data_IF_765612661345
#
_entry.id   IF_765612661345
#
_cell.length_a   1.000
_cell.length_b   1.000
_cell.length_c   1.000
_cell.angle_alpha   90.00
_cell.angle_beta   90.00
_cell.angle_gamma   90.00
#
_symmetry.space_group_name_H-M   'P 1'
#
loop_
_entity.id
_entity.type
_entity.pdbx_description
1 polymer ?
#
# COMPACT_ATOMS: atom_id res chain seq x y z
N UNK A 1 9.50 -16.59 -2.32
CA UNK A 1 9.60 -16.36 -3.71
C UNK A 1 8.74 -14.78 -3.92
N UNK A 2 9.09 -14.10 -5.40
CA UNK A 2 8.12 -13.19 -5.65
C UNK A 2 6.71 -13.19 -5.36
N UNK A 3 6.02 -12.09 -5.08
CA UNK A 3 4.71 -12.09 -4.87
C UNK A 3 4.25 -12.00 -6.42
N UNK A 4 3.09 -13.07 -7.14
CA UNK A 4 2.92 -13.10 -7.88
C UNK A 4 2.36 -11.95 -8.68
N UNK A 5 1.73 -10.98 -7.94
CA UNK A 5 1.03 -9.98 -8.46
C UNK A 5 2.68 -9.10 -8.82
N UNK A 6 3.36 -9.00 -8.43
CA UNK A 6 4.85 -8.21 -9.06
C UNK A 6 5.30 -9.15 -10.11
N UNK A 7 5.24 -10.40 -10.22
CA UNK A 7 5.85 -11.37 -11.59
C UNK A 7 5.27 -10.21 -12.36
N UNK A 8 4.03 -10.40 -12.61
CA UNK A 8 2.74 -10.39 -13.73
C UNK A 8 3.05 -8.72 -13.99
N UNK A 9 3.12 -7.63 -13.02
CA UNK A 9 3.50 -6.54 -13.08
C UNK A 9 5.04 -6.02 -13.91
N UNK A 10 5.86 -6.67 -13.83
CA UNK A 10 7.00 -6.80 -14.81
C UNK A 10 6.98 -7.36 -16.00
N UNK A 11 6.57 -8.44 -16.19
CA UNK A 11 5.99 -8.53 -17.46
C UNK A 11 5.15 -7.51 -18.23
N UNK A 12 4.46 -7.50 -17.76
CA UNK A 12 3.54 -6.25 -18.29
C UNK A 12 4.24 -5.01 -18.47
N UNK A 13 5.27 -4.90 -18.06
CA UNK A 13 6.32 -3.72 -18.06
C UNK A 13 6.91 -3.69 -19.29
N UNK A 14 7.57 -5.18 -19.74
CA UNK A 14 8.42 -5.72 -20.51
C UNK A 14 7.08 -5.51 -21.61
N UNK A 15 6.30 -5.94 -21.91
CA UNK A 15 5.41 -5.82 -22.86
C UNK A 15 4.98 -4.22 -23.31
N UNK A 16 4.84 -3.36 -22.10
CA UNK A 16 4.45 -1.94 -22.90
C UNK A 16 5.78 -1.17 -23.74
N UNK A 17 7.15 -1.63 -23.34
CA UNK A 17 8.37 -1.41 -23.76
C UNK A 17 9.07 -1.70 -24.92
N UNK A 18 8.03 -3.02 -25.46
CA UNK A 18 7.81 -3.74 -26.87
C UNK A 18 6.42 -2.83 -27.70
N UNK A 19 6.20 -2.23 -26.53
CA UNK A 19 4.89 -1.20 -27.86
C UNK A 19 3.57 -1.84 -27.70
N UNK A 20 3.46 -2.97 -27.10
CA UNK A 20 1.96 -3.60 -26.86
C UNK A 20 0.96 -3.05 -26.51
N UNK A 21 -0.38 -3.22 -27.52
CA UNK A 21 -1.22 -2.38 -26.90
C UNK A 21 -2.16 -3.30 -25.93
N UNK A 22 -3.08 -2.53 -24.66
CA UNK A 22 -3.57 -3.02 -23.64
C UNK A 22 -4.17 -4.85 -23.52
N UNK A 23 -4.76 -4.58 -24.44
CA UNK A 23 -5.72 -5.98 -24.95
C UNK A 23 -4.59 -7.28 -25.42
N UNK A 24 -3.90 -6.46 -26.25
CA UNK A 24 -3.02 -8.06 -26.31
C UNK A 24 -1.92 -8.14 -25.11
N UNK A 25 -1.29 -7.59 -24.06
CA UNK A 25 -1.04 -7.57 -22.48
C UNK A 25 -2.04 -8.68 -21.98
N UNK A 26 -3.29 -8.45 -22.02
CA UNK A 26 -3.85 -8.85 -21.05
C UNK A 26 -3.57 -10.40 -21.64
N UNK A 27 -4.36 -10.54 -22.95
CA UNK A 27 -3.97 -11.95 -23.81
C UNK A 27 -2.37 -12.91 -23.31
N UNK A 28 -1.86 -12.23 -23.65
CA UNK A 28 -0.35 -12.90 -23.56
C UNK A 28 -0.35 -13.30 -21.95
N UNK A 29 -0.58 -12.25 -20.90
CA UNK A 29 -0.42 -12.69 -19.59
C UNK A 29 -1.70 -13.98 -19.31
N UNK A 30 -3.21 -14.07 -20.02
CA UNK A 30 -3.46 -14.75 -19.61
C UNK A 30 -2.83 -16.18 -20.14
N UNK A 31 -2.49 -15.91 -21.30
CA UNK A 31 -1.61 -17.44 -21.63
C UNK A 31 -0.44 -18.08 -21.08
N UNK A 32 0.34 -16.86 -19.99
CA UNK A 32 1.15 -17.43 -19.24
C UNK A 32 0.71 -17.70 -17.86
N UNK A 33 -0.29 -16.92 -17.70
CA UNK A 33 -0.83 -16.96 -15.91
C UNK A 33 -1.95 -18.10 -15.70
N UNK A 34 -3.22 -17.36 -16.58
CA UNK A 34 -4.27 -18.35 -16.87
C UNK A 34 -5.23 -17.70 -15.99
N UNK A 35 -5.33 -19.07 -14.61
CA UNK A 35 -6.94 -18.13 -14.08
C UNK A 35 -6.37 -16.99 -13.05
N UNK A 36 -4.74 -17.17 -12.36
CA UNK A 36 -4.30 -16.31 -11.95
C UNK A 36 -3.92 -14.74 -12.11
N UNK A 37 -4.35 -14.80 -13.56
CA UNK A 37 -3.82 -12.98 -14.44
C UNK A 37 -5.03 -12.15 -13.68
N UNK A 38 -4.03 -11.15 -13.37
CA UNK A 38 -4.39 -9.50 -13.37
C UNK A 38 -5.60 -9.43 -13.67
N UNK A 39 -6.71 -9.19 -12.70
CA UNK A 39 -7.68 -7.89 -13.18
C UNK A 39 -7.77 -7.62 -14.48
N UNK A 40 -8.26 -7.35 -15.46
CA UNK A 40 -8.76 -6.38 -17.24
C UNK A 40 -8.40 -5.22 -16.32
N UNK A 41 -8.79 -4.60 -15.41
CA UNK A 41 -8.39 -3.25 -14.75
C UNK A 41 -7.49 -2.84 -14.26
N UNK A 42 -6.86 -3.37 -13.75
CA UNK A 42 -5.35 -3.68 -13.22
C UNK A 42 -4.65 -3.47 -15.05
N UNK A 43 -4.47 -4.29 -15.46
CA UNK A 43 -3.44 -4.63 -16.57
C UNK A 43 -3.69 -3.18 -17.71
N UNK A 44 -4.94 -2.45 -17.53
CA UNK A 44 -5.37 -1.31 -18.32
C UNK A 44 -4.43 -0.22 -17.35
N UNK A 45 -4.72 -0.08 -16.17
CA UNK A 45 -4.19 0.68 -15.31
C UNK A 45 -2.23 1.01 -15.36
N UNK A 46 -2.58 -0.24 -15.13
CA UNK A 46 -0.72 -0.44 -14.89
C UNK A 46 -0.06 -0.05 -16.26
N UNK A 47 -0.86 -0.52 -17.47
CA UNK A 47 -0.16 0.11 -19.12
C UNK A 47 -0.13 1.21 -19.21
N UNK A 48 -1.39 1.83 -18.61
CA UNK A 48 -1.25 3.51 -18.40
C UNK A 48 -0.01 4.43 -17.72
N UNK A 49 0.33 3.76 -16.80
CA UNK A 49 1.33 4.28 -15.40
C UNK A 49 2.57 3.88 -16.74
N UNK A 50 2.88 2.51 -17.09
CA UNK A 50 4.08 2.35 -17.24
C UNK A 50 4.64 2.66 -18.68
N UNK A 51 3.58 3.36 -19.82
CA UNK A 51 3.44 3.99 -20.97
C UNK A 51 3.65 5.66 -20.29
N UNK A 52 3.06 6.04 -19.67
CA UNK A 52 3.39 7.44 -18.75
C UNK A 52 5.32 7.55 -18.40
N UNK A 53 6.16 6.52 -18.29
CA UNK A 53 6.90 6.94 -17.92
C UNK A 53 7.50 5.84 -16.30
N UNK A 54 6.43 5.46 -15.63
CA UNK A 54 6.91 4.90 -14.55
C UNK A 54 7.64 3.84 -14.57
N UNK A 55 8.63 3.35 -13.53
CA UNK A 55 9.45 2.13 -13.63
C UNK A 55 9.15 1.52 -12.15
N UNK A 56 8.33 1.87 -11.68
CA UNK A 56 8.35 1.36 -10.37
C UNK A 56 7.02 0.02 -10.47
N UNK A 57 7.44 -1.32 -9.92
CA UNK A 57 6.35 -2.80 -10.01
C UNK A 57 5.42 -2.39 -8.76
N UNK A 58 6.01 -2.21 -8.17
CA UNK A 58 5.48 -2.22 -6.91
C UNK A 58 3.97 -1.03 -6.11
N UNK A 59 2.63 -1.50 -5.92
CA UNK A 59 1.99 -0.72 -5.09
C UNK A 59 2.68 0.65 -4.67
N UNK A 60 2.21 2.24 -4.69
CA UNK A 60 2.71 3.34 -4.33
C UNK A 60 2.44 3.00 -2.86
N UNK A 61 3.34 3.92 -2.16
CA UNK A 61 2.77 3.65 -0.47
C UNK A 61 1.20 4.18 -0.67
N UNK A 62 0.56 3.34 0.15
CA UNK A 62 -0.57 3.90 0.63
C UNK A 62 -0.30 4.42 2.06
N UNK A 63 -1.22 5.80 1.39
CA UNK A 63 -1.32 6.30 2.60
C UNK A 63 -2.38 5.87 3.62
N UNK A 64 -1.71 4.96 4.94
CA UNK A 64 -2.44 4.34 5.77
C UNK A 64 -3.21 5.18 6.31
N UNK A 65 -4.95 5.20 7.14
CA UNK A 65 -5.78 5.79 7.95
C UNK A 65 -4.29 6.42 8.78
N UNK A 66 -4.34 7.70 8.98
CA UNK A 66 -3.89 8.72 9.76
C UNK A 66 -4.20 8.06 10.94
N UNK A 67 -3.25 7.24 11.66
CA UNK A 67 -2.96 6.82 13.21
C UNK A 67 -2.63 8.47 14.25
N UNK A 68 -3.99 8.90 14.50
CA UNK A 68 -3.90 9.83 15.78
C UNK A 68 -3.46 9.83 17.14
N UNK A 69 -3.38 8.48 17.25
CA UNK A 69 -3.10 7.86 18.69
C UNK A 69 -1.86 8.05 18.82
N UNK A 70 -0.85 6.97 17.90
CA UNK A 70 0.86 7.27 18.11
C UNK A 70 1.39 8.53 17.76
N UNK A 71 0.86 9.78 17.79
CA UNK A 71 1.60 11.18 17.68
C UNK A 71 2.58 11.29 18.39
N UNK A 72 3.73 11.86 18.17
CA UNK A 72 5.13 12.08 19.11
C UNK A 72 4.16 13.23 20.64
N UNK A 73 3.10 14.14 20.16
CA UNK A 73 2.83 14.99 21.12
C UNK A 73 1.96 13.82 22.02
N UNK A 74 1.07 13.45 21.77
CA UNK A 74 0.64 11.92 23.11
C UNK A 74 1.63 10.96 23.46
N UNK A 75 2.76 10.67 22.74
CA UNK A 75 4.13 10.12 23.41
C UNK A 75 4.01 10.79 24.25
N UNK A 76 4.62 11.92 24.41
CA UNK A 76 4.91 12.84 25.31
C UNK A 76 3.91 13.56 26.43
N UNK A 77 2.65 13.68 26.12
CA UNK A 77 1.56 13.92 27.24
C UNK A 77 1.50 12.46 28.03
N UNK A 78 1.72 11.78 27.68
CA UNK A 78 1.71 10.21 28.78
C UNK A 78 2.43 10.11 28.87
N UNK A 79 4.13 10.25 28.68
CA UNK A 79 5.00 10.39 29.63
C UNK A 79 5.22 11.04 30.77
N UNK A 80 4.54 12.36 30.25
CA UNK A 80 4.65 13.25 31.85
C UNK A 80 3.55 12.71 32.67
N UNK A 81 2.26 12.39 32.37
CA UNK A 81 1.53 12.07 32.97
C UNK A 81 1.93 10.85 33.63
N UNK A 82 2.51 9.87 33.40
CA UNK A 82 2.97 8.34 34.16
C UNK A 82 4.05 8.77 35.13
N UNK A 83 4.67 9.79 34.44
CA UNK A 83 6.26 10.71 35.35
C UNK A 83 6.00 11.09 36.63
N UNK A 84 4.22 11.84 36.52
CA UNK A 84 3.42 12.34 37.79
C UNK A 84 3.08 12.07 38.73
N UNK A 85 2.29 10.72 38.40
CA UNK A 85 1.48 9.86 38.74
C UNK A 85 1.62 8.33 38.10
N UNK A 86 2.34 7.41 38.83
CA UNK A 86 2.18 5.98 38.33
C UNK A 86 0.88 5.60 38.61
N UNK A 87 -0.17 5.77 39.25
CA UNK A 87 -1.39 5.35 39.74
C UNK A 87 -2.58 5.29 38.68
N UNK A 88 -2.26 5.97 37.31
CA UNK A 88 -2.85 6.21 37.03
C UNK A 88 -3.38 4.73 36.04
N UNK A 89 -4.66 4.50 35.85
CA UNK A 89 -5.04 3.20 34.72
C UNK A 89 -4.74 4.23 33.22
N UNK A 90 -4.66 2.74 32.36
CA UNK A 90 -4.58 3.24 31.21
C UNK A 90 -5.95 3.90 30.44
N UNK A 91 -6.96 3.54 30.78
CA UNK A 91 -8.39 4.09 30.59
C UNK A 91 -8.27 5.68 31.19
N UNK A 92 -7.70 5.67 31.77
CA UNK A 92 -7.98 7.50 32.93
C UNK A 92 -6.57 8.40 31.74
N UNK A 93 -5.63 7.74 31.30
CA UNK A 93 -4.80 8.35 30.58
C UNK A 93 -5.18 8.99 29.52
N UNK A 94 -6.15 7.84 28.61
CA UNK A 94 -6.59 7.92 27.17
C UNK A 94 -8.11 8.73 27.34
N UNK A 95 -8.66 9.00 28.69
CA UNK A 95 -9.96 9.83 28.45
C UNK A 95 -8.86 11.10 28.53
N UNK A 96 -7.99 11.15 29.58
CA UNK A 96 -7.24 12.56 29.80
C UNK A 96 -6.21 13.34 28.39
N UNK A 97 -6.15 12.23 27.37
CA UNK A 97 -5.77 13.11 26.22
C UNK A 97 -6.68 12.61 24.66
N UNK A 98 -8.45 12.57 25.21
CA UNK A 98 -9.07 12.39 24.16
C UNK A 98 -8.50 11.41 23.39
N UNK A 99 -8.11 10.42 23.36
CA UNK A 99 -7.77 9.26 22.14
C UNK A 99 -8.43 8.44 22.72
N UNK A 100 -9.25 7.73 21.48
CA UNK A 100 -10.00 6.53 22.06
C UNK A 100 -8.96 5.16 21.97
N UNK A 101 -9.54 4.09 22.43
CA UNK A 101 -9.15 2.97 22.96
C UNK A 101 -8.67 1.90 21.38
#
# INVERSE_FOLDING_TARGET
MPNLKIKQCVNLKFLVKLKKPPPECLKMLTEVYGKDTMLRTRVFEWHKRFKDGREEVKDDEHPGRPCTSNSDENVDKIDKIVRNDRRYSIRMIADMINIDK
#
